data_IF_522187125345
#
_entry.id   IF_522187125345
#
_cell.length_a   1.000
_cell.length_b   1.000
_cell.length_c   1.000
_cell.angle_alpha   90.00
_cell.angle_beta   90.00
_cell.angle_gamma   90.00
#
_symmetry.space_group_name_H-M   'P 1'
#
loop_
_entity.id
_entity.type
_entity.pdbx_description
1 polymer ?
#
# COMPACT_ATOMS: atom_id res chain seq x y z
N UNK A 1 -16.69 -34.57 62.44
CA UNK A 1 -16.92 -34.56 61.30
C UNK A 1 -17.52 -33.95 60.18
N UNK A 2 -18.63 -34.59 59.88
CA UNK A 2 -19.75 -34.97 59.15
C UNK A 2 -20.53 -34.06 58.98
N UNK A 3 -20.77 -33.03 59.87
CA UNK A 3 -21.70 -31.76 60.05
C UNK A 3 -21.22 -30.68 58.99
N UNK A 4 -20.09 -30.68 58.97
CA UNK A 4 -19.55 -29.39 58.08
C UNK A 4 -19.26 -29.87 57.19
N UNK A 5 -18.97 -30.82 56.63
CA UNK A 5 -18.75 -31.61 55.53
C UNK A 5 -19.71 -31.33 54.70
N UNK A 6 -21.00 -31.64 55.20
CA UNK A 6 -22.40 -32.19 54.59
C UNK A 6 -22.71 -30.28 53.87
N UNK A 7 -22.54 -29.51 54.99
CA UNK A 7 -23.13 -28.20 54.96
C UNK A 7 -22.53 -28.03 53.30
N UNK A 8 -20.49 -27.82 53.40
CA UNK A 8 -20.27 -27.56 52.52
C UNK A 8 -20.41 -28.10 51.07
N UNK A 9 -20.98 -29.57 51.01
CA UNK A 9 -21.52 -30.56 50.34
C UNK A 9 -22.69 -29.46 49.52
N UNK A 10 -23.61 -29.20 50.97
CA UNK A 10 -25.02 -28.89 50.27
C UNK A 10 -24.57 -27.15 49.32
N UNK A 11 -23.64 -26.20 49.96
CA UNK A 11 -22.91 -25.25 49.45
C UNK A 11 -22.61 -25.32 47.99
N UNK A 12 -21.58 -26.23 47.43
CA UNK A 12 -21.30 -26.77 46.28
C UNK A 12 -22.46 -27.07 45.09
N UNK A 13 -23.24 -27.69 45.95
CA UNK A 13 -24.41 -28.28 44.77
C UNK A 13 -25.47 -27.18 44.59
N UNK A 14 -25.40 -26.56 45.87
CA UNK A 14 -26.39 -24.95 45.39
C UNK A 14 -25.49 -24.19 44.17
N UNK A 15 -24.02 -23.98 44.90
CA UNK A 15 -23.49 -22.58 43.84
C UNK A 15 -23.63 -23.28 42.03
N UNK A 16 -23.49 -24.98 41.84
CA UNK A 16 -23.49 -25.52 40.77
C UNK A 16 -25.42 -25.65 40.22
N UNK A 17 -25.93 -25.54 40.85
CA UNK A 17 -27.48 -25.51 40.57
C UNK A 17 -27.29 -23.97 39.89
N UNK A 18 -26.93 -22.66 40.83
CA UNK A 18 -27.33 -21.65 40.63
C UNK A 18 -26.59 -21.23 39.38
N UNK A 19 -25.63 -21.58 39.02
CA UNK A 19 -24.62 -21.60 37.82
C UNK A 19 -25.61 -22.17 37.04
N UNK A 20 -25.72 -23.56 37.09
CA UNK A 20 -26.74 -24.38 35.63
C UNK A 20 -27.68 -23.39 35.16
N UNK A 21 -28.67 -22.53 36.68
CA UNK A 21 -29.31 -21.63 36.01
C UNK A 21 -29.03 -20.33 35.75
N UNK A 22 -27.90 -19.70 35.64
CA UNK A 22 -27.62 -18.52 35.09
C UNK A 22 -27.58 -19.00 33.88
N UNK A 23 -26.59 -20.19 33.46
CA UNK A 23 -26.52 -20.66 31.90
C UNK A 23 -27.77 -20.21 31.12
N UNK A 24 -28.68 -21.18 32.13
CA UNK A 24 -29.89 -21.15 31.09
C UNK A 24 -30.66 -20.10 30.59
N UNK A 25 -30.69 -19.31 31.30
CA UNK A 25 -31.28 -18.03 31.92
C UNK A 25 -30.51 -17.24 30.95
N UNK A 26 -29.28 -17.04 30.53
CA UNK A 26 -28.71 -15.86 29.99
C UNK A 26 -28.66 -16.81 28.22
N UNK A 27 -28.80 -18.14 28.26
CA UNK A 27 -28.98 -18.80 26.62
C UNK A 27 -30.29 -18.69 26.39
N UNK A 28 -31.43 -18.52 27.19
CA UNK A 28 -32.76 -18.13 26.83
C UNK A 28 -32.91 -16.57 26.40
N UNK A 29 -32.22 -15.80 27.03
CA UNK A 29 -32.30 -14.36 26.65
C UNK A 29 -31.79 -14.31 25.43
N UNK A 30 -30.63 -14.88 25.51
CA UNK A 30 -29.68 -14.57 23.83
C UNK A 30 -30.40 -15.04 22.90
N UNK A 31 -30.86 -16.39 22.77
CA UNK A 31 -31.78 -17.18 21.63
C UNK A 31 -33.30 -16.05 21.66
N UNK A 32 -33.80 -15.22 22.83
CA UNK A 32 -35.26 -14.12 22.34
C UNK A 32 -34.92 -13.20 21.82
N UNK A 33 -33.86 -12.76 22.38
CA UNK A 33 -32.96 -11.41 21.70
C UNK A 33 -32.17 -11.80 20.18
N UNK A 34 -32.36 -12.56 19.95
CA UNK A 34 -31.60 -13.40 18.11
C UNK A 34 -33.00 -13.10 17.70
N UNK A 35 -33.51 -13.79 17.96
CA UNK A 35 -34.98 -14.10 17.34
C UNK A 35 -35.91 -12.84 16.73
N UNK A 36 -35.42 -12.05 17.32
CA UNK A 36 -36.53 -10.30 17.82
C UNK A 36 -35.33 -8.98 16.72
N UNK A 37 -34.47 -9.15 16.84
CA UNK A 37 -33.16 -8.62 16.26
C UNK A 37 -32.76 -9.09 15.34
N UNK A 38 -33.19 -10.04 14.20
CA UNK A 38 -33.20 -10.82 13.42
C UNK A 38 -31.53 -10.53 12.74
N UNK A 39 -30.84 -10.24 13.37
CA UNK A 39 -29.15 -9.97 12.98
C UNK A 39 -28.19 -11.21 12.97
N UNK A 40 -28.32 -12.30 12.24
CA UNK A 40 -27.47 -13.08 11.84
C UNK A 40 -25.73 -12.62 11.60
N UNK A 41 -25.61 -11.28 11.63
CA UNK A 41 -24.69 -10.35 10.88
C UNK A 41 -23.30 -10.22 12.29
N UNK A 42 -24.08 -10.61 13.42
CA UNK A 42 -23.09 -9.98 14.67
C UNK A 42 -22.28 -11.11 14.85
N UNK A 43 -22.08 -12.31 14.65
CA UNK A 43 -20.96 -13.24 15.13
C UNK A 43 -19.72 -12.86 15.00
N UNK A 44 -19.19 -12.64 16.08
CA UNK A 44 -17.47 -12.08 16.33
C UNK A 44 -17.03 -12.53 15.83
N UNK A 45 -16.76 -14.04 15.83
CA UNK A 45 -15.68 -15.11 15.14
C UNK A 45 -15.80 -14.96 13.53
N UNK A 46 -16.90 -14.68 13.11
CA UNK A 46 -16.88 -14.58 11.43
C UNK A 46 -16.12 -13.40 10.87
N UNK A 47 -16.84 -12.16 11.42
CA UNK A 47 -16.26 -10.76 12.06
C UNK A 47 -14.66 -10.46 11.96
N UNK A 48 -13.78 -11.43 12.91
CA UNK A 48 -12.29 -11.63 13.14
C UNK A 48 -11.52 -12.00 11.83
N UNK A 49 -12.50 -13.28 11.29
CA UNK A 49 -11.92 -14.39 9.84
C UNK A 49 -12.03 -13.13 8.92
N UNK A 50 -13.40 -12.35 9.51
CA UNK A 50 -13.00 -11.53 7.82
C UNK A 50 -12.10 -10.39 7.82
N UNK A 51 -12.07 -9.61 9.00
CA UNK A 51 -10.92 -8.81 9.36
C UNK A 51 -9.70 -9.07 8.93
N UNK A 52 -9.44 -10.47 9.35
CA UNK A 52 -8.25 -10.93 9.22
C UNK A 52 -7.84 -10.87 7.62
N UNK A 53 -8.34 -11.91 7.17
CA UNK A 53 -8.54 -11.31 5.47
C UNK A 53 -8.54 -10.31 4.62
N UNK A 54 -8.74 -9.76 5.11
CA UNK A 54 -8.79 -8.10 4.65
C UNK A 54 -7.06 -7.26 4.92
N UNK A 55 -6.63 -7.83 6.13
CA UNK A 55 -5.91 -6.97 6.82
C UNK A 55 -4.78 -7.81 5.69
N UNK A 56 -5.01 -9.38 5.86
CA UNK A 56 -3.99 -9.78 5.00
C UNK A 56 -3.92 -9.50 3.45
N UNK A 57 -4.86 -9.56 2.61
CA UNK A 57 -4.95 -8.43 1.24
C UNK A 57 -4.29 -7.26 1.13
N UNK A 58 -4.68 -6.19 1.76
CA UNK A 58 -3.92 -5.26 2.25
C UNK A 58 -2.95 -5.13 2.17
N UNK A 59 -1.82 -6.30 3.04
CA UNK A 59 -0.77 -6.00 3.54
C UNK A 59 0.29 -6.30 2.33
N UNK A 60 -0.55 -7.56 1.47
CA UNK A 60 -0.23 -7.96 -0.27
C UNK A 60 -0.42 -7.42 -1.26
N UNK A 61 -1.58 -6.13 -1.18
CA UNK A 61 -1.56 -4.85 -1.85
C UNK A 61 -0.19 -3.80 -2.20
N UNK A 62 -0.40 -3.48 -0.98
CA UNK A 62 0.99 -2.74 -0.50
C UNK A 62 2.19 -3.57 -0.85
N UNK A 63 2.82 -4.64 -0.64
CA UNK A 63 3.44 -4.79 -0.69
C UNK A 63 3.94 -5.19 -2.50
N UNK A 64 3.15 -5.23 -3.25
CA UNK A 64 3.06 -5.18 -4.21
C UNK A 64 2.97 -3.70 -5.22
N UNK A 65 3.20 -3.13 -4.20
CA UNK A 65 2.50 -1.18 -5.06
C UNK A 65 3.85 -0.72 -4.98
N UNK A 66 4.47 -1.28 -3.70
CA UNK A 66 5.95 -0.72 -3.40
C UNK A 66 7.30 -1.28 -4.47
N UNK A 67 6.92 -3.17 -4.52
CA UNK A 67 7.60 -3.79 -6.08
C UNK A 67 7.36 -2.83 -7.01
N UNK A 68 6.23 -2.65 -7.74
CA UNK A 68 5.94 -1.64 -8.80
C UNK A 68 6.70 0.00 -8.85
N UNK A 69 6.10 0.26 -7.81
CA UNK A 69 7.01 1.64 -7.56
C UNK A 69 8.80 1.40 -7.73
N UNK A 70 9.20 0.63 -7.00
CA UNK A 70 10.12 0.59 -7.49
C UNK A 70 11.28 0.07 -8.40
N UNK A 71 10.63 -0.92 -9.39
CA UNK A 71 10.50 -0.92 -10.62
C UNK A 71 10.37 0.05 -11.42
N UNK A 72 9.11 0.78 -11.48
CA UNK A 72 9.19 2.05 -12.09
C UNK A 72 10.49 3.09 -12.37
N UNK A 73 10.75 2.98 -11.15
CA UNK A 73 12.13 4.13 -10.64
C UNK A 73 13.26 3.56 -11.26
N UNK A 74 13.57 2.37 -10.87
CA UNK A 74 14.36 2.05 -11.40
C UNK A 74 14.66 1.68 -13.13
N UNK A 75 13.74 1.48 -14.06
CA UNK A 75 13.27 2.02 -15.05
C UNK A 75 13.72 2.86 -15.99
N UNK A 76 12.87 4.00 -14.91
CA UNK A 76 12.99 5.65 -15.23
C UNK A 76 14.44 5.97 -15.38
N UNK A 77 15.27 5.10 -14.32
CA UNK A 77 16.75 5.58 -14.20
C UNK A 77 17.49 5.21 -15.08
N UNK A 78 17.25 3.71 -15.79
CA UNK A 78 18.16 3.03 -16.84
C UNK A 78 18.00 3.98 -18.03
N UNK A 79 16.58 4.20 -18.37
CA UNK A 79 15.86 5.16 -19.67
C UNK A 79 16.88 6.49 -19.57
N UNK A 80 16.80 7.16 -18.94
CA UNK A 80 17.55 8.25 -18.57
C UNK A 80 19.22 8.05 -18.52
N UNK A 81 19.42 6.94 -18.43
CA UNK A 81 21.19 6.65 -18.01
C UNK A 81 21.68 6.56 -19.96
N UNK A 82 20.55 5.46 -20.48
CA UNK A 82 20.40 5.06 -21.63
C UNK A 82 20.38 6.36 -22.84
N UNK A 83 19.47 7.39 -22.53
CA UNK A 83 19.62 8.49 -23.45
C UNK A 83 20.27 9.48 -23.57
N UNK A 84 20.58 9.34 -22.44
CA UNK A 84 22.04 10.58 -21.44
C UNK A 84 23.37 10.19 -22.96
N UNK A 85 23.44 8.41 -22.71
CA UNK A 85 25.12 8.17 -23.32
C UNK A 85 24.41 8.27 -24.54
N UNK A 86 23.55 8.08 -25.14
CA UNK A 86 23.37 8.19 -26.63
C UNK A 86 23.11 9.32 -27.28
N UNK A 87 22.67 10.68 -26.33
CA UNK A 87 22.53 12.35 -26.59
C UNK A 87 24.39 11.96 -26.91
N UNK A 88 25.14 11.87 -25.98
CA UNK A 88 26.38 12.15 -26.19
C UNK A 88 27.35 11.56 -27.09
N UNK A 89 27.23 10.36 -27.49
CA UNK A 89 27.44 9.75 -28.37
C UNK A 89 26.96 10.16 -30.13
N UNK A 90 26.03 10.85 -30.14
CA UNK A 90 25.14 11.50 -31.25
C UNK A 90 26.09 12.86 -31.12
N UNK A 91 26.23 13.60 -30.40
CA UNK A 91 26.79 14.80 -30.25
C UNK A 91 28.43 14.57 -30.77
N UNK A 92 29.00 13.42 -30.33
CA UNK A 92 30.50 12.98 -30.87
C UNK A 92 30.70 12.80 -31.90
N UNK A 93 29.51 12.48 -32.51
CA UNK A 93 29.73 11.75 -34.36
C UNK A 93 29.69 13.31 -34.83
N UNK A 94 28.30 13.69 -34.52
CA UNK A 94 27.98 15.19 -35.05
C UNK A 94 29.60 16.43 -35.35
N UNK A 95 30.25 16.29 -34.14
CA UNK A 95 31.84 17.23 -34.10
C UNK A 95 32.31 16.76 -35.13
N UNK A 96 32.51 15.14 -35.13
CA UNK A 96 33.69 14.11 -35.83
C UNK A 96 33.23 14.57 -37.46
N UNK A 97 32.12 14.63 -37.85
CA UNK A 97 32.01 14.33 -39.50
C UNK A 97 31.44 16.25 -39.70
N UNK A 98 32.09 17.47 -38.75
CA UNK A 98 31.49 18.84 -38.64
C UNK A 98 30.15 19.45 -39.50
N UNK A 99 29.31 18.04 -39.10
CA UNK A 99 28.05 18.41 -39.40
C UNK A 99 27.03 19.42 -38.38
N UNK A 100 26.89 20.42 -38.78
CA UNK A 100 25.86 21.50 -38.08
C UNK A 100 24.67 20.86 -37.85
N UNK A 101 23.94 21.13 -36.57
CA UNK A 101 22.87 20.48 -36.49
C UNK A 101 21.69 21.85 -35.69
N UNK A 102 20.55 21.91 -36.10
CA UNK A 102 19.48 22.96 -35.71
C UNK A 102 19.25 22.54 -34.51
N UNK A 103 19.36 23.74 -33.44
CA UNK A 103 18.58 23.99 -32.11
C UNK A 103 17.74 22.98 -31.65
N UNK A 104 17.70 22.21 -30.81
CA UNK A 104 15.93 21.53 -29.89
C UNK A 104 15.07 22.52 -30.18
N UNK A 105 14.12 22.34 -30.61
CA UNK A 105 12.50 23.19 -30.40
C UNK A 105 12.48 23.63 -28.57
N UNK A 106 11.72 24.44 -28.38
CA UNK A 106 11.12 24.71 -27.24
C UNK A 106 10.49 23.44 -26.62
N UNK A 107 9.04 22.75 -27.13
CA UNK A 107 8.71 21.35 -27.10
C UNK A 107 9.80 19.92 -26.75
N UNK A 108 10.65 20.56 -27.45
CA UNK A 108 12.05 19.10 -27.32
C UNK A 108 13.16 19.74 -26.71
N UNK A 109 13.08 20.54 -26.01
CA UNK A 109 13.65 21.26 -24.96
C UNK A 109 13.34 21.01 -23.65
N UNK A 110 11.59 21.37 -23.46
CA UNK A 110 10.90 20.58 -22.47
C UNK A 110 10.52 19.16 -22.20
N UNK A 111 10.83 18.73 -23.17
CA UNK A 111 10.53 16.92 -23.35
C UNK A 111 11.64 16.73 -22.33
N UNK A 112 12.98 17.24 -22.94
CA UNK A 112 14.41 17.00 -22.37
C UNK A 112 14.58 16.93 -21.05
N UNK A 113 13.93 18.77 -20.34
CA UNK A 113 13.80 18.94 -19.28
C UNK A 113 13.32 17.88 -18.10
N UNK A 114 12.27 17.29 -19.23
CA UNK A 114 11.03 16.75 -17.67
C UNK A 114 11.61 15.11 -17.83
N UNK A 115 12.32 14.87 -18.64
CA UNK A 115 13.39 13.44 -19.08
C UNK A 115 14.17 13.19 -18.37
N UNK A 116 15.16 13.96 -18.30
CA UNK A 116 16.96 14.13 -17.67
C UNK A 116 16.66 14.92 -16.85
N UNK A 117 16.09 15.59 -16.00
CA UNK A 117 15.83 16.45 -15.21
C UNK A 117 17.29 17.47 -15.48
N UNK A 118 17.69 18.97 -14.26
CA UNK A 118 18.79 20.05 -15.18
C UNK A 118 19.57 19.72 -15.13
N UNK A 119 20.40 17.89 -15.66
CA UNK A 119 21.97 17.77 -15.31
C UNK A 119 22.06 17.85 -17.01
N UNK A 120 21.78 18.33 -17.92
CA UNK A 120 22.27 18.94 -19.13
C UNK A 120 22.31 20.30 -19.37
N UNK A 121 23.41 21.08 -19.30
CA UNK A 121 23.66 22.51 -19.95
C UNK A 121 22.98 22.16 -21.69
N UNK A 122 22.06 22.63 -21.87
CA UNK A 122 21.96 22.56 -22.94
C UNK A 122 22.45 23.89 -23.99
N UNK A 123 22.96 23.95 -24.73
CA UNK A 123 24.27 24.83 -25.46
C UNK A 123 23.28 25.84 -26.07
N UNK A 124 22.94 26.82 -24.99
CA UNK A 124 22.25 28.37 -25.08
C UNK A 124 22.69 28.87 -26.70
N UNK A 125 22.00 29.51 -27.12
CA UNK A 125 22.20 30.01 -28.82
C UNK A 125 23.02 30.89 -28.21
N UNK A 126 24.23 31.21 -28.97
CA UNK A 126 25.16 32.46 -28.96
C UNK A 126 25.02 33.15 -30.40
N UNK A 127 23.71 34.17 -29.87
CA UNK A 127 23.14 34.55 -31.21
C UNK A 127 23.79 36.23 -30.88
N UNK A 128 25.11 36.39 -31.19
CA UNK A 128 25.71 37.80 -31.46
C UNK A 128 25.51 38.17 -32.58
N UNK A 129 24.94 39.36 -32.91
CA UNK A 129 25.10 39.80 -34.09
C UNK A 129 23.86 40.64 -33.99
N UNK A 130 23.87 42.20 -33.82
CA UNK A 130 24.56 43.28 -34.19
C UNK A 130 23.78 44.20 -34.89
N UNK A 131 23.37 45.54 -34.21
CA UNK A 131 22.79 46.43 -34.94
C UNK A 131 23.43 46.89 -36.33
N UNK A 132 23.06 47.29 -37.29
CA UNK A 132 22.76 48.74 -38.01
C UNK A 132 21.04 48.78 -39.06
#
# INVERSE_FOLDING_TARGET
METPVNKLEAMFQKAESDLGYLEKQLKFEFMTKMAESGAAEDNPVKLLEKLSAVKARHKALCGQMEEIAKQQQQSMEAIRAHLSTTVQLVEQLQKSADVEVQPLREAEQAAAQALLGDAVEIPAASGAAATV
#
